data_IF_901371512076
#
_entry.id   IF_901371512076
#
_cell.length_a   1.000
_cell.length_b   1.000
_cell.length_c   1.000
_cell.angle_alpha   90.00
_cell.angle_beta   90.00
_cell.angle_gamma   90.00
#
_symmetry.space_group_name_H-M   'P 1'
#
loop_
_entity.id
_entity.type
_entity.pdbx_description
1 polymer ?
#
# COMPACT_ATOMS: atom_id res chain seq x y z
N UNK A 1 33.13 -27.30 -7.45
CA UNK A 1 32.06 -26.45 -7.52
C UNK A 1 31.16 -26.67 -7.37
N UNK A 2 30.10 -26.31 -5.99
CA UNK A 2 28.95 -25.49 -6.06
C UNK A 2 28.62 -25.63 -4.71
N UNK A 3 28.83 -24.90 -3.48
CA UNK A 3 28.66 -24.76 -2.05
C UNK A 3 27.33 -23.88 -2.12
N UNK A 4 25.69 -24.49 -2.12
CA UNK A 4 24.83 -24.00 -2.18
C UNK A 4 24.75 -23.20 -0.28
N UNK A 5 25.29 -22.22 0.17
CA UNK A 5 25.01 -22.12 1.24
C UNK A 5 23.91 -22.18 1.95
N UNK A 6 23.36 -22.63 3.23
CA UNK A 6 22.27 -22.83 4.08
C UNK A 6 21.46 -21.72 4.12
N UNK A 7 20.04 -21.70 4.29
CA UNK A 7 19.06 -20.79 4.25
C UNK A 7 19.70 -19.73 5.66
N UNK A 8 20.27 -20.27 6.74
CA UNK A 8 20.11 -19.75 7.85
C UNK A 8 21.46 -19.74 8.38
N UNK A 9 22.49 -19.53 7.20
CA UNK A 9 23.50 -18.90 7.02
C UNK A 9 23.63 -17.25 6.82
N UNK A 10 22.58 -17.70 5.86
CA UNK A 10 22.03 -16.04 5.04
C UNK A 10 21.35 -14.94 6.08
N UNK A 11 21.02 -15.41 6.57
CA UNK A 11 20.84 -14.64 7.87
C UNK A 11 21.40 -13.38 9.01
N UNK A 12 22.52 -14.20 8.83
CA UNK A 12 23.63 -13.82 9.59
C UNK A 12 24.40 -12.35 8.96
N UNK A 13 23.98 -12.30 7.32
CA UNK A 13 24.66 -11.58 6.78
C UNK A 13 23.66 -10.88 6.40
N UNK A 14 22.36 -10.66 6.32
CA UNK A 14 21.22 -9.23 6.19
C UNK A 14 21.43 -8.59 6.78
N UNK A 15 22.05 -7.34 5.79
CA UNK A 15 22.17 -5.91 6.59
C UNK A 15 20.74 -5.11 6.27
N UNK A 16 19.41 -5.60 6.58
CA UNK A 16 17.96 -4.45 6.22
C UNK A 16 18.25 -3.20 6.57
N UNK A 17 18.21 -2.65 5.11
CA UNK A 17 17.82 -1.16 5.02
C UNK A 17 16.16 -0.59 5.10
N UNK A 18 15.91 -0.66 6.24
CA UNK A 18 14.58 -0.50 6.19
C UNK A 18 14.06 1.40 5.45
N UNK A 19 13.66 1.72 4.22
CA UNK A 19 12.77 2.90 4.29
C UNK A 19 11.44 2.26 5.55
N UNK A 20 10.92 2.89 5.90
CA UNK A 20 10.08 2.33 7.01
C UNK A 20 8.67 3.29 6.42
N UNK A 21 7.74 2.44 5.87
CA UNK A 21 6.82 2.88 5.06
C UNK A 21 5.81 3.79 6.16
N UNK A 22 5.82 4.40 6.23
CA UNK A 22 5.11 6.06 6.30
C UNK A 22 3.69 5.99 6.31
N UNK A 23 3.07 4.57 5.69
CA UNK A 23 1.67 4.26 5.68
C UNK A 23 1.04 3.81 6.43
N UNK A 24 0.15 4.42 7.45
CA UNK A 24 -0.75 3.94 8.27
C UNK A 24 -1.95 3.25 7.71
N UNK A 25 -2.48 2.03 7.65
CA UNK A 25 -3.03 1.49 6.82
C UNK A 25 -4.59 1.63 7.85
N UNK A 26 -4.52 1.93 8.86
CA UNK A 26 -5.89 1.97 9.68
C UNK A 26 -6.43 3.16 9.24
N UNK A 27 -8.07 3.50 9.40
CA UNK A 27 -8.60 4.10 9.42
C UNK A 27 -8.87 4.94 10.77
N UNK A 28 -8.38 5.84 11.60
CA UNK A 28 -8.56 6.48 12.57
C UNK A 28 -9.79 6.41 13.06
N UNK A 29 -10.49 6.40 14.93
CA UNK A 29 -11.37 6.38 15.07
C UNK A 29 -12.38 8.10 14.72
N UNK A 30 -11.20 8.95 14.67
CA UNK A 30 -12.26 10.01 14.52
C UNK A 30 -11.92 10.32 13.30
N UNK A 31 -11.76 9.62 12.36
CA UNK A 31 -11.67 9.44 10.61
C UNK A 31 -13.03 8.95 9.95
N UNK A 32 -13.35 7.98 11.08
CA UNK A 32 -14.63 7.31 11.03
C UNK A 32 -15.90 8.10 11.27
N UNK A 33 -15.87 8.69 12.40
CA UNK A 33 -17.06 9.74 12.66
C UNK A 33 -17.05 10.79 11.87
N UNK A 34 -16.15 11.79 10.96
CA UNK A 34 -16.37 12.32 10.27
C UNK A 34 -17.00 12.09 9.16
N UNK A 35 -16.34 10.94 8.67
CA UNK A 35 -17.44 10.04 7.58
C UNK A 35 -18.60 9.93 7.90
N UNK A 36 -19.18 9.10 9.00
CA UNK A 36 -20.48 9.36 9.62
C UNK A 36 -21.79 10.35 9.77
N UNK A 37 -20.68 11.13 10.28
CA UNK A 37 -21.25 12.69 9.75
C UNK A 37 -21.66 13.68 9.17
N UNK A 38 -20.44 12.94 8.07
CA UNK A 38 -20.85 13.72 6.86
C UNK A 38 -22.24 12.90 6.01
N UNK A 39 -22.04 11.75 6.04
CA UNK A 39 -23.52 10.91 5.64
C UNK A 39 -24.60 10.71 6.11
N UNK A 40 -24.85 11.99 7.12
CA UNK A 40 -26.25 12.03 8.09
C UNK A 40 -26.48 11.01 8.74
N UNK A 41 -25.23 10.32 9.25
CA UNK A 41 -25.33 8.67 9.96
C UNK A 41 -25.10 9.51 11.65
N UNK A 42 -25.73 9.06 12.78
CA UNK A 42 -25.32 9.68 13.83
C UNK A 42 -24.05 8.14 14.70
N UNK A 43 -22.63 8.72 14.34
CA UNK A 43 -21.64 7.81 15.06
C UNK A 43 -22.01 6.80 16.77
N UNK A 44 -23.09 7.62 17.04
CA UNK A 44 -24.05 6.90 18.36
C UNK A 44 -24.71 5.65 17.80
N UNK A 45 -25.15 5.64 16.86
CA UNK A 45 -26.03 4.63 16.04
C UNK A 45 -25.80 3.68 15.12
N UNK A 46 -24.25 3.87 15.25
CA UNK A 46 -23.23 2.61 14.89
C UNK A 46 -23.19 1.51 15.41
N UNK A 47 -23.02 0.63 14.79
CA UNK A 47 -22.99 -0.60 15.63
C UNK A 47 -21.97 -1.66 14.85
N UNK A 48 -21.28 -2.58 15.18
CA UNK A 48 -20.57 -3.61 14.74
C UNK A 48 -21.48 -5.11 15.05
N UNK A 49 -21.91 -5.99 13.87
CA UNK A 49 -22.47 -7.14 14.17
C UNK A 49 -21.54 -8.38 14.33
N UNK A 50 -21.83 -9.64 14.44
CA UNK A 50 -21.09 -10.56 14.41
C UNK A 50 -20.19 -11.12 13.65
N UNK A 51 -19.96 -10.58 12.41
CA UNK A 51 -19.32 -10.58 11.66
C UNK A 51 -18.59 -9.32 11.65
N UNK A 52 -18.57 -8.41 11.94
CA UNK A 52 -17.63 -7.48 12.33
C UNK A 52 -18.07 -6.19 11.13
N UNK A 53 -19.38 -6.67 10.19
CA UNK A 53 -19.65 -5.01 10.18
C UNK A 53 -20.24 -4.16 10.71
N UNK A 54 -20.07 -3.13 10.35
CA UNK A 54 -20.58 -1.71 10.30
C UNK A 54 -22.04 -1.64 10.01
N UNK A 55 -23.07 -1.29 10.64
CA UNK A 55 -24.51 -1.28 11.12
C UNK A 55 -24.92 -0.46 11.62
N UNK A 56 -26.13 0.80 10.91
CA UNK A 56 -27.13 1.04 11.76
C UNK A 56 -28.34 0.94 11.74
N UNK A 57 -29.56 1.49 12.87
CA UNK A 57 -30.47 1.34 12.76
C UNK A 57 -31.47 2.41 12.37
N UNK A 58 -32.10 2.70 11.18
CA UNK A 58 -32.51 3.18 10.68
C UNK A 58 -34.19 2.89 10.40
N UNK A 59 -35.36 3.54 11.05
CA UNK A 59 -36.43 3.01 11.34
C UNK A 59 -37.13 1.74 11.84
N UNK A 60 -36.32 1.33 12.80
CA UNK A 60 -36.48 -0.24 13.10
C UNK A 60 -35.52 -1.43 11.89
N UNK A 61 -35.27 -0.36 10.83
CA UNK A 61 -34.47 -1.55 9.95
C UNK A 61 -32.59 -1.51 10.11
N UNK A 62 -32.18 -2.65 10.38
CA UNK A 62 -30.78 -2.56 10.42
C UNK A 62 -30.05 -2.20 8.96
N UNK A 63 -29.80 -1.18 8.30
CA UNK A 63 -28.53 -1.02 7.80
C UNK A 63 -26.87 -1.30 7.65
N UNK A 64 -26.82 -1.89 6.72
CA UNK A 64 -25.12 -2.10 6.74
C UNK A 64 -24.93 -0.77 5.79
N UNK A 65 -23.54 -0.62 6.91
CA UNK A 65 -22.87 1.03 6.18
C UNK A 65 -21.23 0.48 5.68
N UNK A 66 -21.37 0.31 4.10
CA UNK A 66 -20.37 0.24 3.37
C UNK A 66 -19.58 1.37 3.08
N UNK A 67 -17.94 1.69 4.26
CA UNK A 67 -17.33 2.21 3.77
C UNK A 67 -16.64 2.11 1.88
N UNK A 68 -16.92 3.05 1.65
CA UNK A 68 -16.33 3.32 0.34
C UNK A 68 -14.89 3.77 -0.29
N UNK A 69 -14.51 3.49 -1.09
CA UNK A 69 -13.13 4.25 -1.12
C UNK A 69 -13.10 5.88 -1.60
N UNK A 70 -14.21 6.54 -1.91
CA UNK A 70 -14.46 7.95 -2.16
C UNK A 70 -14.96 8.21 -0.57
N UNK A 71 -15.10 7.74 0.68
CA UNK A 71 -15.29 8.29 1.71
C UNK A 71 -13.92 8.25 2.03
N UNK A 72 -13.34 7.82 2.00
CA UNK A 72 -11.53 8.06 2.44
C UNK A 72 -10.95 9.01 1.92
N UNK A 73 -11.59 9.72 0.46
CA UNK A 73 -10.77 10.75 -0.36
C UNK A 73 -11.31 12.00 0.04
N UNK A 74 -12.89 11.83 0.52
CA UNK A 74 -12.88 13.55 1.16
C UNK A 74 -13.45 13.96 2.66
N UNK A 75 -12.47 12.76 3.53
CA UNK A 75 -12.01 13.16 4.40
C UNK A 75 -11.20 14.19 4.30
N UNK A 76 -10.09 14.10 3.95
CA UNK A 76 -8.48 15.17 3.95
C UNK A 76 -8.51 16.17 2.63
N UNK A 77 -9.77 16.58 2.08
CA UNK A 77 -9.49 17.47 0.87
C UNK A 77 -8.24 18.25 0.44
N UNK A 78 -7.22 17.94 -0.58
CA UNK A 78 -6.03 18.67 -0.56
C UNK A 78 -5.97 19.51 -2.01
N UNK A 79 -5.77 20.72 -2.11
CA UNK A 79 -5.55 21.09 -3.88
C UNK A 79 -4.27 21.80 -4.11
N UNK A 80 -3.50 20.73 -4.77
CA UNK A 80 -2.23 21.10 -5.23
C UNK A 80 -1.69 22.40 -6.36
N UNK A 81 -0.93 22.93 -5.96
CA UNK A 81 -0.59 23.81 -6.45
C UNK A 81 1.36 23.84 -6.51
N UNK A 82 1.83 23.43 -7.62
CA UNK A 82 3.63 23.36 -7.36
C UNK A 82 3.98 24.14 -8.41
N UNK A 83 5.01 25.66 -7.97
CA UNK A 83 5.61 25.89 -9.03
C UNK A 83 7.20 25.74 -8.48
N UNK A 84 8.19 25.49 -9.01
CA UNK A 84 9.24 24.60 -8.74
C UNK A 84 9.95 25.78 -7.86
N UNK A 85 10.78 25.03 -6.64
CA UNK A 85 11.69 25.10 -5.70
C UNK A 85 12.08 23.51 -5.45
N UNK A 86 13.38 22.87 -4.99
CA UNK A 86 13.78 21.91 -4.85
C UNK A 86 12.73 21.00 -3.49
N UNK A 87 12.37 20.15 -4.47
CA UNK A 87 11.08 19.05 -3.68
C UNK A 87 11.43 18.75 -2.23
N UNK A 88 10.94 19.13 -1.60
CA UNK A 88 11.04 18.49 -0.39
C UNK A 88 9.80 17.78 -0.17
N UNK A 89 9.70 16.32 -0.67
CA UNK A 89 8.46 15.59 -0.47
C UNK A 89 7.81 15.18 0.96
N UNK A 90 6.42 15.55 1.04
CA UNK A 90 5.96 15.71 2.27
C UNK A 90 4.98 14.42 1.55
N UNK A 91 5.52 13.59 2.80
CA UNK A 91 4.38 12.36 2.63
C UNK A 91 3.51 11.89 3.65
N UNK A 92 2.16 12.31 3.36
CA UNK A 92 1.30 12.16 4.47
C UNK A 92 1.00 11.15 5.37
N UNK A 93 1.41 9.94 4.95
CA UNK A 93 1.38 8.40 4.97
C UNK A 93 0.25 8.04 5.32
N UNK A 94 -0.85 8.53 4.59
CA UNK A 94 -2.50 7.91 4.87
C UNK A 94 -2.58 7.24 3.34
N UNK A 95 -3.95 6.37 3.51
CA UNK A 95 -4.23 6.37 2.21
C UNK A 95 -5.39 6.75 1.61
N UNK A 96 -4.95 8.58 1.39
CA UNK A 96 -5.45 9.62 0.83
C UNK A 96 -5.64 9.16 -0.50
N UNK A 97 -6.93 10.40 -1.10
CA UNK A 97 -6.16 10.60 -2.96
C UNK A 97 -5.03 10.81 -3.37
N UNK A 98 -4.04 11.16 -2.23
CA UNK A 98 -2.61 11.46 -2.88
C UNK A 98 -1.35 9.92 -2.57
N UNK A 99 -2.73 8.95 -2.33
CA UNK A 99 -1.71 7.87 -2.20
C UNK A 99 -0.57 7.48 -3.20
N UNK A 100 -1.38 7.58 -4.50
CA UNK A 100 -0.36 7.16 -6.42
C UNK A 100 0.43 8.03 -5.74
N UNK A 101 0.60 9.07 -5.84
CA UNK A 101 1.32 10.31 -5.82
C UNK A 101 2.23 9.65 -4.77
N UNK A 102 1.98 9.63 -3.56
CA UNK A 102 2.70 9.11 -2.72
C UNK A 102 3.75 7.91 -3.08
N UNK A 103 3.22 6.57 -3.19
CA UNK A 103 3.65 5.51 -3.82
C UNK A 103 4.54 5.84 -5.08
N UNK A 104 4.37 7.26 -6.02
CA UNK A 104 5.38 7.31 -6.82
C UNK A 104 6.77 8.22 -6.70
N UNK A 105 6.30 8.92 -5.68
CA UNK A 105 7.03 9.72 -4.78
C UNK A 105 7.96 8.54 -3.82
N UNK A 106 7.87 7.80 -3.19
CA UNK A 106 8.43 6.61 -2.22
C UNK A 106 9.37 5.79 -3.68
N UNK A 107 8.81 5.85 -4.39
CA UNK A 107 9.89 5.22 -5.71
C UNK A 107 11.10 5.96 -6.02
N UNK A 108 10.73 7.20 -5.92
CA UNK A 108 12.01 7.71 -6.53
C UNK A 108 12.74 8.25 -5.05
N UNK A 109 12.43 8.14 -3.73
CA UNK A 109 13.38 7.82 -2.58
C UNK A 109 13.97 7.41 -2.66
N UNK A 110 13.52 5.99 -2.99
CA UNK A 110 13.60 4.64 -2.66
C UNK A 110 15.14 4.44 -3.38
N UNK A 111 14.78 4.85 -5.11
CA UNK A 111 15.71 4.82 -6.43
C UNK A 111 17.07 5.63 -5.72
N UNK A 112 16.50 6.85 -5.26
CA UNK A 112 17.58 7.73 -5.36
C UNK A 112 18.81 7.42 -3.90
N UNK A 113 18.01 6.87 -2.47
CA UNK A 113 18.46 6.09 -1.59
C UNK A 113 19.61 4.82 -1.96
N UNK A 114 19.10 3.95 -2.84
CA UNK A 114 19.54 2.99 -3.43
C UNK A 114 21.22 3.22 -3.88
N UNK A 115 21.30 4.09 -4.39
CA UNK A 115 22.61 4.69 -4.59
C UNK A 115 23.35 4.74 -3.87
N UNK A 116 23.32 4.81 -2.36
CA UNK A 116 24.12 4.68 -1.25
C UNK A 116 24.54 3.77 -0.13
N UNK A 117 24.09 2.50 -0.98
CA UNK A 117 24.23 1.33 -0.35
C UNK A 117 24.50 -0.01 -1.59
N UNK A 118 24.82 -1.05 -1.11
CA UNK A 118 25.27 -2.37 -1.81
C UNK A 118 24.66 -3.16 -1.26
N UNK A 119 23.66 -3.84 -2.86
CA UNK A 119 23.24 -4.90 -2.22
C UNK A 119 23.10 -5.76 -3.73
N UNK A 120 22.68 -6.83 -3.41
CA UNK A 120 22.80 -8.30 -4.31
C UNK A 120 21.06 -8.53 -4.75
N UNK A 121 20.32 -8.19 -3.84
CA UNK A 121 18.89 -8.21 -4.29
C UNK A 121 17.99 -7.07 -4.21
N UNK A 122 16.69 -6.98 -4.98
CA UNK A 122 15.47 -6.27 -4.33
C UNK A 122 13.98 -6.96 -3.67
N UNK A 123 14.26 -6.55 -3.00
CA UNK A 123 12.84 -7.10 -2.63
C UNK A 123 11.41 -6.37 -1.72
N UNK A 124 10.26 -6.48 -2.82
CA UNK A 124 9.36 -5.10 -2.47
C UNK A 124 7.45 -5.74 -2.53
N UNK A 125 7.04 -5.51 -1.38
CA UNK A 125 6.26 -6.05 -0.61
C UNK A 125 5.02 -5.61 -1.03
N UNK A 126 3.60 -6.06 -1.79
CA UNK A 126 2.87 -5.48 -2.35
C UNK A 126 2.87 -4.33 -3.51
N UNK A 127 1.90 -4.00 -4.17
CA UNK A 127 1.53 -2.86 -5.09
C UNK A 127 2.18 -1.57 -4.09
N UNK A 128 2.60 -1.10 -3.44
CA UNK A 128 2.64 0.51 -2.95
C UNK A 128 4.04 0.31 -3.26
N UNK A 129 5.13 -0.53 -3.19
CA UNK A 129 6.20 -0.82 -3.19
C UNK A 129 6.91 -1.07 -4.53
N UNK A 130 5.61 -1.84 -5.89
CA UNK A 130 6.08 -2.59 -6.95
C UNK A 130 7.01 -1.56 -7.84
N UNK A 131 6.41 -0.14 -7.97
CA UNK A 131 7.07 1.04 -8.56
C UNK A 131 8.45 1.50 -7.61
N UNK A 132 8.58 1.64 -6.37
CA UNK A 132 10.05 1.45 -6.01
C UNK A 132 10.57 -0.13 -6.44
N UNK A 133 10.20 -0.77 -6.15
CA UNK A 133 11.51 -2.14 -7.05
C UNK A 133 11.60 -2.20 -8.23
N UNK A 134 10.78 -1.72 -9.13
CA UNK A 134 10.83 -1.39 -10.64
C UNK A 134 11.72 -0.17 -10.65
N UNK A 135 11.88 0.53 -10.22
CA UNK A 135 13.08 1.32 -10.68
C UNK A 135 14.25 1.48 -9.87
N UNK A 136 14.25 1.26 -9.09
CA UNK A 136 15.78 0.12 -8.30
C UNK A 136 15.95 -0.90 -9.28
N UNK A 137 15.37 -1.85 -9.67
CA UNK A 137 16.11 -2.80 -10.75
C UNK A 137 16.57 -2.02 -12.29
N UNK A 138 15.48 -1.14 -12.48
CA UNK A 138 16.17 -0.16 -13.64
C UNK A 138 17.29 -0.09 -13.41
N UNK A 139 18.06 0.74 -12.87
CA UNK A 139 18.74 1.88 -12.29
C UNK A 139 19.92 0.79 -11.93
N UNK A 140 19.63 0.19 -11.46
CA UNK A 140 21.06 -0.85 -11.10
C UNK A 140 21.44 -2.85 -11.38
N UNK A 141 20.38 -2.96 -12.28
CA UNK A 141 20.34 -4.18 -12.79
C UNK A 141 20.15 -5.65 -11.90
N UNK A 142 20.22 -5.05 -11.12
CA UNK A 142 20.01 -6.37 -9.64
C UNK A 142 18.64 -6.91 -9.69
N UNK A 143 18.27 -8.51 -9.43
CA UNK A 143 17.30 -9.05 -9.44
C UNK A 143 16.15 -8.47 -8.59
N UNK A 144 14.77 -8.53 -8.79
CA UNK A 144 13.81 -7.90 -8.34
C UNK A 144 13.14 -9.15 -7.78
N UNK A 145 12.87 -8.75 -6.79
CA UNK A 145 11.94 -10.43 -6.36
C UNK A 145 10.77 -9.31 -5.87
N UNK A 146 9.20 -9.61 -5.85
CA UNK A 146 7.99 -9.18 -5.69
C UNK A 146 7.20 -10.20 -4.45
N UNK A 147 6.48 -9.33 -3.48
CA UNK A 147 5.65 -10.34 -2.21
C UNK A 147 4.51 -10.00 -2.17
N UNK A 148 3.67 -10.76 -2.97
CA UNK A 148 2.14 -10.69 -2.86
C UNK A 148 1.80 -11.21 -1.71
N UNK A 149 1.07 -9.89 -0.94
CA UNK A 149 0.52 -10.84 0.47
C UNK A 149 -1.02 -11.02 -0.35
N UNK A 150 -1.59 -10.38 -0.89
CA UNK A 150 -2.99 -10.32 -1.51
C UNK A 150 -3.38 -9.72 -2.82
N UNK A 151 -3.95 -10.15 -3.66
CA UNK A 151 -4.13 -9.20 -4.67
C UNK A 151 -5.79 -8.36 -5.09
N UNK A 152 -5.43 -7.65 -5.93
CA UNK A 152 -7.09 -7.21 -6.33
C UNK A 152 -8.03 -7.82 -6.33
N UNK A 153 -7.70 -8.66 -7.16
CA UNK A 153 -8.78 -9.72 -7.49
C UNK A 153 -9.26 -10.43 -5.62
N UNK A 154 -8.61 -10.93 -4.74
CA UNK A 154 -8.92 -11.28 -3.66
C UNK A 154 -9.49 -10.42 -3.01
N UNK A 155 -9.49 -9.48 -3.18
CA UNK A 155 -9.71 -8.28 -2.10
C UNK A 155 -10.91 -7.55 -2.45
N UNK A 156 -11.30 -7.24 -3.94
CA UNK A 156 -12.13 -6.75 -4.27
C UNK A 156 -13.58 -7.02 -4.18
N UNK A 157 -13.85 -8.41 -4.42
CA UNK A 157 -14.93 -9.34 -3.75
C UNK A 157 -16.31 -8.72 -5.23
N UNK A 158 -15.42 -8.43 -6.38
CA UNK A 158 -15.88 -8.88 -7.80
C UNK A 158 -15.89 -7.12 -8.56
N UNK A 159 -15.42 -6.72 -7.56
CA UNK A 159 -15.48 -4.74 -8.31
C UNK A 159 -13.94 -4.22 -7.94
N UNK A 160 -12.89 -4.74 -8.75
CA UNK A 160 -11.44 -5.67 -8.99
C UNK A 160 -11.31 -3.29 -9.28
N UNK A 161 -10.39 -3.00 -8.57
CA UNK A 161 -9.87 -1.37 -8.94
C UNK A 161 -8.44 -1.64 -10.24
N UNK A 162 -9.06 -1.22 -11.19
CA UNK A 162 -8.12 -1.56 -12.68
C UNK A 162 -6.71 -1.17 -12.81
N UNK A 163 -6.55 0.04 -11.80
CA UNK A 163 -5.20 1.32 -11.63
C UNK A 163 -4.54 -0.03 -10.98
N UNK A 164 -5.17 -0.26 -9.72
CA UNK A 164 -4.41 -1.12 -8.40
C UNK A 164 -3.82 -2.64 -9.27
N UNK A 165 -4.96 -2.95 -9.47
CA UNK A 165 -4.41 -4.31 -10.68
C UNK A 165 -3.85 -4.21 -11.93
N UNK A 166 -3.61 -2.90 -12.61
CA UNK A 166 -2.55 -3.01 -13.23
C UNK A 166 -1.18 -2.77 -12.84
N UNK A 167 -1.23 -2.04 -12.02
CA UNK A 167 0.25 -1.57 -10.69
C UNK A 167 0.50 -3.38 -10.28
N UNK A 168 0.23 -4.27 -9.45
CA UNK A 168 0.10 -5.74 -9.27
C UNK A 168 0.57 -6.64 -10.64
N UNK A 169 -0.40 -6.04 -11.77
CA UNK A 169 0.27 -6.89 -13.30
C UNK A 169 1.38 -6.62 -13.74
N UNK A 170 2.10 -5.17 -13.32
CA UNK A 170 3.12 -4.54 -13.88
C UNK A 170 3.98 -4.83 -12.90
N UNK A 171 4.03 -5.07 -11.82
CA UNK A 171 5.09 -5.30 -10.71
C UNK A 171 5.45 -7.39 -10.78
N UNK A 172 4.37 -7.37 -11.28
CA UNK A 172 4.66 -8.95 -11.11
C UNK A 172 5.96 -9.61 -12.68
N UNK A 173 4.86 -8.68 -13.81
CA UNK A 173 5.62 -8.68 -15.19
C UNK A 173 7.01 -8.56 -14.80
N UNK A 174 7.82 -7.74 -14.60
CA UNK A 174 8.89 -6.96 -13.95
C UNK A 174 9.96 -7.95 -13.00
N UNK A 175 9.05 -8.47 -12.44
CA UNK A 175 10.10 -9.36 -11.35
C UNK A 175 10.85 -10.60 -11.74
N UNK A 176 11.87 -10.91 -11.45
CA UNK A 176 12.06 -11.79 -11.94
C UNK A 176 11.93 -13.37 -10.72
N UNK A 177 11.68 -12.81 -9.62
CA UNK A 177 10.60 -13.80 -9.12
C UNK A 177 9.43 -12.87 -8.28
N UNK A 178 8.47 -14.22 -7.99
CA UNK A 178 7.22 -13.84 -6.84
C UNK A 178 6.87 -14.98 -5.95
N UNK A 179 7.13 -14.00 -5.08
CA UNK A 179 6.54 -14.74 -3.83
C UNK A 179 5.18 -14.49 -3.26
N UNK A 180 4.44 -15.67 -2.87
CA UNK A 180 3.28 -16.08 -2.25
C UNK A 180 3.27 -16.34 -0.86
N UNK A 181 2.37 -16.08 -0.15
CA UNK A 181 1.88 -16.36 1.11
C UNK A 181 1.29 -17.71 1.32
N UNK A 182 0.95 -18.33 0.20
CA UNK A 182 0.43 -19.96 0.54
C UNK A 182 0.45 -20.71 -1.30
N UNK A 183 0.37 -21.87 -1.16
CA UNK A 183 0.69 -22.65 -1.98
C UNK A 183 -0.74 -23.63 -2.87
N UNK A 184 -1.54 -22.77 -2.43
CA UNK A 184 -3.46 -23.31 -2.92
C UNK A 184 -3.62 -22.68 -4.15
#
# INVERSE_FOLDING_TARGET
MSSALPFDDAKKHLIYIETASMLHPYIQAEQIEKILVKRNIDPSKVFFDEKGRMITIINGKKKQIALSFDDIQDADGDNDNTNGEPTKFEFTGRYTSNLYTETGMYARVAAELSKKYDFDVIHAHDWLTYEAGIAIKQQTGKPLVVHVHATEFDRSGGHVNGRVFNIERHGMKEADAVITVSNL
#
